data_IF_034569717111
#
_entry.id   IF_034569717111
#
_cell.length_a   1.000
_cell.length_b   1.000
_cell.length_c   1.000
_cell.angle_alpha   90.00
_cell.angle_beta   90.00
_cell.angle_gamma   90.00
#
_symmetry.space_group_name_H-M   'P 1'
#
loop_
_entity.id
_entity.type
_entity.pdbx_description
1 polymer ?
2 polymer ?
3 non-polymer ?
4 water ?
#
# COMPACT_ATOMS: atom_id res chain seq x y z
N UNK A 2 -12.88 11.05 10.64
CA UNK A 2 -12.44 10.08 9.57
C UNK A 2 -12.66 8.63 10.04
N UNK A 3 -13.22 7.80 9.16
CA UNK A 3 -13.60 6.38 9.47
C UNK A 3 -12.31 5.61 9.82
N UNK A 4 -12.37 4.81 10.90
CA UNK A 4 -11.27 3.88 11.29
C UNK A 4 -11.53 2.50 10.70
N UNK A 5 -10.52 1.89 10.04
CA UNK A 5 -10.62 0.52 9.42
C UNK A 5 -9.65 -0.46 10.09
N UNK A 6 -9.93 -1.76 9.92
CA UNK A 6 -9.16 -2.82 10.64
C UNK A 6 -8.42 -3.77 9.69
N UNK A 7 -7.07 -3.67 9.57
CA UNK A 7 -6.30 -4.62 8.74
C UNK A 7 -6.46 -6.06 9.23
N UNK A 8 -6.46 -7.04 8.32
CA UNK A 8 -6.30 -8.45 8.71
C UNK A 8 -4.86 -8.71 9.17
N UNK A 9 -4.58 -9.87 9.82
CA UNK A 9 -3.27 -10.11 10.45
C UNK A 9 -2.03 -9.93 9.57
N UNK A 10 -2.10 -10.29 8.27
CA UNK A 10 -0.94 -10.28 7.39
C UNK A 10 -0.61 -8.83 7.02
N UNK A 11 -1.63 -8.07 6.58
CA UNK A 11 -1.44 -6.61 6.29
C UNK A 11 -0.93 -5.88 7.55
N UNK A 12 -1.47 -6.23 8.74
CA UNK A 12 -1.11 -5.54 9.98
C UNK A 12 0.40 -5.64 10.29
N UNK A 13 0.94 -6.87 10.29
CA UNK A 13 2.40 -7.17 10.37
C UNK A 13 3.21 -6.37 9.34
N UNK A 14 2.72 -6.28 8.09
CA UNK A 14 3.35 -5.42 7.03
C UNK A 14 3.47 -3.96 7.53
N UNK A 15 2.34 -3.37 8.00
CA UNK A 15 2.36 -1.95 8.46
C UNK A 15 3.22 -1.79 9.72
N UNK A 16 3.15 -2.77 10.65
CA UNK A 16 3.94 -2.67 11.89
C UNK A 16 5.43 -2.81 11.60
N UNK A 17 5.82 -3.33 10.41
CA UNK A 17 7.28 -3.42 10.04
C UNK A 17 7.88 -2.04 9.75
N UNK A 18 7.08 -1.00 9.49
CA UNK A 18 7.59 0.35 9.25
C UNK A 18 7.02 1.34 10.30
N UNK A 19 6.79 0.85 11.54
CA UNK A 19 6.62 1.69 12.75
C UNK A 19 5.18 1.84 13.24
N UNK A 20 4.19 1.26 12.55
CA UNK A 20 2.76 1.40 12.91
C UNK A 20 2.52 0.79 14.31
N UNK A 21 1.69 1.43 15.14
CA UNK A 21 1.61 1.04 16.58
C UNK A 21 0.19 0.62 16.99
N UNK A 22 -0.81 0.62 16.09
CA UNK A 22 -2.25 0.43 16.53
C UNK A 22 -2.86 -0.82 15.87
N UNK A 23 -4.13 -1.15 16.19
CA UNK A 23 -4.89 -2.24 15.56
C UNK A 23 -5.87 -1.71 14.51
N UNK A 24 -6.24 -0.41 14.61
CA UNK A 24 -7.13 0.32 13.64
C UNK A 24 -6.47 1.65 13.19
N UNK A 25 -6.89 2.12 12.00
CA UNK A 25 -6.24 3.21 11.22
C UNK A 25 -7.28 3.96 10.36
N UNK A 26 -7.07 5.27 10.14
CA UNK A 26 -7.71 5.94 8.97
C UNK A 26 -7.08 5.37 7.67
N UNK A 27 -7.78 5.54 6.55
CA UNK A 27 -7.27 5.09 5.26
C UNK A 27 -6.00 5.90 4.88
N UNK A 28 -5.95 7.21 5.17
CA UNK A 28 -4.73 8.03 4.93
C UNK A 28 -3.56 7.45 5.73
N UNK A 29 -3.81 6.94 6.94
CA UNK A 29 -2.71 6.31 7.69
C UNK A 29 -2.26 4.98 7.03
N UNK A 30 -3.24 4.16 6.59
CA UNK A 30 -2.90 2.89 5.95
C UNK A 30 -2.04 3.17 4.68
N UNK A 31 -2.41 4.21 3.92
CA UNK A 31 -1.75 4.55 2.66
C UNK A 31 -0.36 5.10 3.01
N UNK A 32 -0.26 5.89 4.09
CA UNK A 32 1.06 6.34 4.59
C UNK A 32 2.04 5.14 4.80
N UNK A 33 1.72 4.21 5.71
CA UNK A 33 2.63 3.13 6.06
C UNK A 33 2.89 2.23 4.84
N UNK A 34 1.87 1.99 3.99
CA UNK A 34 2.09 1.14 2.79
C UNK A 34 3.14 1.77 1.84
N UNK A 35 3.00 3.08 1.52
CA UNK A 35 4.00 3.86 0.77
C UNK A 35 5.41 3.81 1.39
N UNK A 36 5.51 3.90 2.71
CA UNK A 36 6.82 3.88 3.32
C UNK A 36 7.41 2.46 3.09
N UNK A 37 6.57 1.42 3.18
CA UNK A 37 7.00 -0.01 2.92
C UNK A 37 7.58 -0.16 1.49
N UNK A 38 6.79 0.19 0.47
CA UNK A 38 7.19 0.04 -0.92
C UNK A 38 8.48 0.83 -1.18
N UNK A 39 8.59 2.02 -0.60
CA UNK A 39 9.71 2.82 -1.01
C UNK A 39 10.96 2.42 -0.22
N UNK A 40 10.78 2.03 1.05
CA UNK A 40 11.91 1.56 1.90
C UNK A 40 12.61 0.30 1.32
N UNK A 41 11.80 -0.68 0.86
CA UNK A 41 12.26 -1.94 0.29
C UNK A 41 12.63 -1.81 -1.20
N UNK A 42 12.43 -0.63 -1.79
CA UNK A 42 12.76 -0.31 -3.19
C UNK A 42 12.03 -1.19 -4.21
N UNK A 43 10.71 -1.40 -4.06
CA UNK A 43 9.97 -2.26 -5.00
C UNK A 43 9.59 -1.50 -6.28
N UNK A 44 9.59 -0.15 -6.27
CA UNK A 44 9.20 0.66 -7.46
C UNK A 44 10.34 0.60 -8.51
N UNK A 45 9.99 0.79 -9.78
CA UNK A 45 10.94 0.79 -10.87
C UNK A 45 11.70 2.12 -10.85
N UNK A 46 13.04 2.06 -10.80
CA UNK A 46 13.90 3.30 -10.70
C UNK A 46 13.57 4.28 -11.84
N UNK A 47 13.30 3.71 -13.01
CA UNK A 47 13.18 4.46 -14.21
C UNK A 47 11.72 4.84 -14.45
N UNK A 48 10.80 3.94 -14.17
CA UNK A 48 9.40 4.19 -14.39
C UNK A 48 8.70 4.10 -13.04
N UNK A 49 8.60 5.22 -12.32
CA UNK A 49 8.42 5.14 -10.84
C UNK A 49 6.98 4.93 -10.40
N UNK A 50 6.03 4.85 -11.35
CA UNK A 50 4.65 4.48 -11.01
C UNK A 50 4.49 2.96 -10.95
N UNK A 51 5.46 2.19 -11.46
CA UNK A 51 5.22 0.71 -11.56
C UNK A 51 5.95 0.04 -10.38
N UNK A 52 5.22 -0.79 -9.60
CA UNK A 52 5.73 -1.57 -8.44
C UNK A 52 5.82 -3.06 -8.82
N UNK A 53 7.01 -3.65 -8.63
CA UNK A 53 7.31 -5.13 -8.78
C UNK A 53 7.31 -5.80 -7.38
N UNK A 54 6.37 -6.74 -7.18
CA UNK A 54 6.13 -7.34 -5.87
C UNK A 54 6.10 -8.87 -5.97
N UNK A 55 6.70 -9.46 -7.02
CA UNK A 55 6.69 -10.94 -7.20
C UNK A 55 7.40 -11.73 -6.09
N UNK A 56 8.42 -11.17 -5.44
CA UNK A 56 9.19 -11.92 -4.43
C UNK A 56 8.95 -11.33 -3.04
N UNK A 57 7.78 -10.72 -2.85
CA UNK A 57 7.45 -9.99 -1.66
C UNK A 57 6.08 -10.46 -1.12
N UNK A 58 5.95 -10.42 0.21
CA UNK A 58 4.65 -10.62 0.92
C UNK A 58 3.54 -9.84 0.21
N UNK A 59 3.86 -8.62 -0.26
CA UNK A 59 2.82 -7.73 -0.81
C UNK A 59 2.14 -8.34 -2.06
N UNK A 60 2.95 -8.95 -2.93
CA UNK A 60 2.51 -9.80 -4.09
C UNK A 60 1.55 -10.91 -3.68
N UNK A 61 1.80 -11.58 -2.54
CA UNK A 61 0.88 -12.62 -2.04
C UNK A 61 -0.42 -12.00 -1.54
N UNK A 62 -0.32 -10.90 -0.78
CA UNK A 62 -1.55 -10.27 -0.23
C UNK A 62 -2.46 -9.69 -1.34
N UNK A 63 -1.87 -9.12 -2.38
CA UNK A 63 -2.62 -8.38 -3.46
C UNK A 63 -3.00 -9.30 -4.65
N UNK A 64 -2.39 -10.50 -4.75
CA UNK A 64 -2.54 -11.52 -5.81
C UNK A 64 -2.06 -11.04 -7.18
N UNK A 65 -0.97 -10.24 -7.23
CA UNK A 65 -0.37 -9.83 -8.56
C UNK A 65 1.17 -9.88 -8.50
N UNK A 66 1.88 -10.02 -9.64
CA UNK A 66 3.33 -9.81 -9.68
C UNK A 66 3.80 -8.35 -9.81
N UNK A 67 2.87 -7.44 -10.16
CA UNK A 67 3.11 -5.97 -10.28
C UNK A 67 1.78 -5.21 -10.48
N UNK A 68 1.80 -3.91 -10.23
CA UNK A 68 0.65 -3.02 -10.43
C UNK A 68 1.20 -1.62 -10.68
N UNK A 69 0.31 -0.73 -11.13
CA UNK A 69 0.60 0.67 -11.37
C UNK A 69 -0.11 1.57 -10.36
N UNK A 70 0.63 2.59 -9.90
CA UNK A 70 0.13 3.54 -8.87
C UNK A 70 -0.94 4.46 -9.49
N UNK A 71 -1.00 4.55 -10.83
CA UNK A 71 -2.05 5.37 -11.53
C UNK A 71 -3.45 4.72 -11.39
N UNK A 72 -3.50 3.39 -11.16
CA UNK A 72 -4.76 2.66 -11.13
C UNK A 72 -5.37 2.78 -9.71
N UNK A 73 -5.90 3.96 -9.38
CA UNK A 73 -6.37 4.28 -8.00
C UNK A 73 -7.48 3.31 -7.54
N UNK A 74 -8.50 3.14 -8.38
CA UNK A 74 -9.62 2.26 -8.09
C UNK A 74 -9.15 0.83 -7.78
N UNK A 75 -8.21 0.31 -8.57
CA UNK A 75 -7.66 -1.04 -8.35
C UNK A 75 -6.83 -1.17 -7.04
N UNK A 76 -6.04 -0.16 -6.68
CA UNK A 76 -5.32 -0.17 -5.40
C UNK A 76 -6.32 -0.19 -4.22
N UNK A 77 -7.35 0.66 -4.25
CA UNK A 77 -8.33 0.63 -3.22
C UNK A 77 -9.00 -0.75 -3.10
N UNK A 78 -9.34 -1.40 -4.21
CA UNK A 78 -10.01 -2.74 -4.18
C UNK A 78 -9.11 -3.75 -3.46
N UNK A 79 -7.80 -3.71 -3.76
CA UNK A 79 -6.82 -4.68 -3.29
C UNK A 79 -6.58 -4.49 -1.78
N UNK A 80 -6.54 -3.23 -1.34
CA UNK A 80 -6.45 -2.90 0.08
C UNK A 80 -7.71 -3.42 0.80
N UNK A 81 -8.91 -3.13 0.28
CA UNK A 81 -10.19 -3.51 1.00
C UNK A 81 -10.41 -5.02 1.10
N UNK A 82 -9.80 -5.82 0.21
CA UNK A 82 -9.80 -7.29 0.30
C UNK A 82 -9.00 -7.78 1.53
N UNK A 83 -8.16 -6.90 2.10
CA UNK A 83 -7.24 -7.21 3.22
C UNK A 83 -7.62 -6.49 4.53
N UNK A 84 -8.85 -5.96 4.61
CA UNK A 84 -9.44 -5.31 5.81
C UNK A 84 -10.59 -6.18 6.33
N UNK A 85 -10.82 -6.17 7.65
CA UNK A 85 -11.96 -6.92 8.24
C UNK A 85 -13.29 -6.20 7.90
N UNK A 86 -14.26 -6.96 7.37
CA UNK A 86 -15.57 -6.42 6.99
C UNK A 86 -16.42 -6.22 8.26
N UNK B 1 6.68 10.91 -12.74
CA UNK B 1 7.00 11.72 -11.53
C UNK B 1 7.88 10.80 -10.67
N UNK B 2 8.23 11.28 -9.47
CA UNK B 2 8.86 10.46 -8.47
C UNK B 2 7.78 9.49 -7.94
N UNK B 3 8.20 8.40 -7.29
CA UNK B 3 7.23 7.50 -6.66
C UNK B 3 6.32 8.30 -5.70
N UNK B 4 6.92 9.20 -4.90
CA UNK B 4 6.21 10.01 -3.87
C UNK B 4 5.04 10.83 -4.45
N UNK B 5 5.23 11.38 -5.66
CA UNK B 5 4.24 12.25 -6.32
C UNK B 5 3.05 11.44 -6.86
N UNK B 6 3.31 10.30 -7.52
CA UNK B 6 2.22 9.37 -7.90
C UNK B 6 1.43 8.90 -6.64
N UNK B 7 2.15 8.49 -5.59
CA UNK B 7 1.54 7.91 -4.34
C UNK B 7 0.66 8.96 -3.62
N UNK B 8 1.06 10.23 -3.61
CA UNK B 8 0.28 11.37 -3.07
C UNK B 8 -1.12 11.48 -3.68
N UNK B 9 -1.28 11.09 -4.96
CA UNK B 9 -2.54 11.25 -5.64
C UNK B 9 -3.62 10.35 -5.01
N UNK B 10 -3.23 9.28 -4.27
CA UNK B 10 -4.19 8.34 -3.62
C UNK B 10 -4.76 8.95 -2.35
N UNK B 11 -3.94 9.75 -1.63
CA UNK B 11 -4.36 10.47 -0.44
C UNK B 11 -5.60 11.29 -0.79
N UNK B 12 -5.60 11.87 -2.00
CA UNK B 12 -6.72 12.69 -2.47
C UNK B 12 -8.04 11.91 -2.47
N UNK B 13 -8.00 10.62 -2.84
CA UNK B 13 -9.23 9.84 -3.00
C UNK B 13 -9.77 9.41 -1.63
N UNK B 14 -8.95 9.62 -0.60
CA UNK B 14 -9.27 9.28 0.77
C UNK B 14 -9.93 10.49 1.45
X LIG C 1 9.03 9.46 2.20
X LIG C 1 8.47 10.11 1.31
X LIG C 1 7.23 10.60 1.46
X LIG C 1 6.51 10.50 2.72
X LIG C 1 5.39 11.50 2.84
X LIG C 1 4.08 11.09 3.10
X LIG C 1 3.04 12.00 3.22
X LIG C 1 1.64 11.52 3.53
X LIG C 1 0.58 12.29 2.86
X LIG C 1 0.05 11.93 1.70
X LIG C 1 -0.34 10.47 1.53
X LIG C 1 -1.60 10.18 2.21
X LIG C 1 -1.33 9.50 3.49
X LIG C 1 -0.13 12.72 0.77
X LIG C 1 3.33 13.36 3.09
X LIG C 1 4.62 13.79 2.84
X LIG C 1 5.64 12.86 2.72
X LIG C 1 9.21 10.39 0.00
X LIG C 1 8.49 10.99 -1.14
X LIG C 1 8.96 12.33 -1.51
#
# INVERSE_FOLDING_TARGET
METLVRPKPELLKLLKSVGAQKDTYTMKEVLFYLGQYIMTKRLYDEKQQHIVYCSNDLLGDLFGVPSFSVKEHRKIYTMIYRNLVV
LTFDQYWAQLDSAA
M9H O1 C1 N1 C2 C3 C4 C5 C6 N2 C7 C8 N3 C9 O2 C10 C11 C12 C13 N4 C14
#
